data_IF_642627060187
#
_entry.id   IF_642627060187
#
_cell.length_a   1.000
_cell.length_b   1.000
_cell.length_c   1.000
_cell.angle_alpha   90.00
_cell.angle_beta   90.00
_cell.angle_gamma   90.00
#
_symmetry.space_group_name_H-M   'P 1'
#
loop_
_entity.id
_entity.type
_entity.pdbx_description
1 polymer ?
#
# COMPACT_ATOMS: atom_id res chain seq x y z
N UNK A 1 3.65 -19.76 12.96
CA UNK A 1 3.97 -19.38 12.13
C UNK A 1 3.14 -18.32 11.42
N UNK A 2 3.92 -16.66 11.77
CA UNK A 2 3.37 -15.43 10.93
C UNK A 2 2.58 -15.57 9.88
N UNK A 3 1.48 -15.60 9.75
CA UNK A 3 0.75 -15.83 9.01
C UNK A 3 0.67 -14.38 8.29
N UNK A 4 0.85 -14.38 6.92
CA UNK A 4 0.79 -12.17 6.47
C UNK A 4 -0.67 -11.87 6.99
N UNK A 5 -1.48 -10.97 7.04
CA UNK A 5 -2.71 -10.79 6.71
C UNK A 5 -2.85 -9.84 5.93
N UNK A 6 -3.94 -10.61 4.98
CA UNK A 6 -4.35 -9.65 3.44
C UNK A 6 -5.25 -8.71 3.14
N UNK A 7 -5.08 -7.87 2.78
CA UNK A 7 -6.43 -6.91 2.78
C UNK A 7 -6.44 -6.31 0.69
N UNK A 8 -7.41 -6.50 0.72
CA UNK A 8 -7.64 -5.62 -0.35
C UNK A 8 -8.52 -4.05 -0.44
N UNK A 9 -7.65 -3.21 -0.84
CA UNK A 9 -8.04 -2.15 -1.07
C UNK A 9 -8.86 -2.08 -1.89
N UNK A 10 -10.29 -1.50 -2.40
CA UNK A 10 -11.17 -1.21 -3.21
C UNK A 10 -10.62 -2.66 -4.41
N UNK A 11 -10.68 -1.53 -5.96
CA UNK A 11 -10.03 -2.75 -6.96
C UNK A 11 -9.38 -3.73 -6.53
N UNK A 12 -8.38 -3.72 -5.83
CA UNK A 12 -7.17 -4.97 -5.48
C UNK A 12 -7.97 -5.79 -5.29
N UNK A 13 -8.92 -5.86 -4.97
CA UNK A 13 -10.21 -7.44 -5.11
C UNK A 13 -10.06 -7.86 -6.23
N UNK A 14 -10.17 -6.92 -7.27
CA UNK A 14 -9.72 -8.13 -8.90
C UNK A 14 -8.73 -8.79 -9.07
N UNK A 15 -7.90 -8.77 -8.52
CA UNK A 15 -6.65 -9.30 -8.29
C UNK A 15 -6.46 -10.95 -7.49
N UNK A 16 -7.40 -10.57 -6.14
CA UNK A 16 -7.32 -11.78 -5.71
C UNK A 16 -8.98 -13.06 -6.51
N UNK A 17 -9.63 -12.11 -6.85
CA UNK A 17 -10.79 -13.16 -8.06
C UNK A 17 -10.17 -13.55 -8.77
N UNK A 18 -8.97 -13.06 -9.76
CA UNK A 18 -8.78 -13.91 -10.81
C UNK A 18 -7.79 -14.56 -10.47
N UNK A 19 -7.06 -14.80 -9.59
CA UNK A 19 -5.61 -15.41 -9.01
C UNK A 19 -6.82 -16.86 -8.22
N UNK A 20 -8.08 -16.69 -7.50
CA UNK A 20 -9.10 -17.77 -6.83
C UNK A 20 -7.59 -17.59 -5.34
N UNK A 21 -7.53 -16.12 -4.77
CA UNK A 21 -7.41 -16.54 -3.62
C UNK A 21 -8.60 -15.64 -2.72
N UNK A 22 -7.95 -15.32 -1.31
CA UNK A 22 -9.26 -14.83 -0.29
C UNK A 22 -8.47 -13.86 0.61
N UNK A 23 -8.60 -12.92 0.87
CA UNK A 23 -7.98 -11.55 1.30
C UNK A 23 -8.85 -12.09 2.69
N UNK A 24 -8.23 -11.50 3.84
CA UNK A 24 -8.49 -11.05 5.30
C UNK A 24 -9.89 -10.04 5.46
N UNK A 25 -9.38 -9.29 4.69
CA UNK A 25 -10.46 -7.85 4.46
C UNK A 25 -10.57 -7.56 3.38
N UNK A 26 -11.26 -6.28 2.96
CA UNK A 26 -11.62 -6.04 1.51
C UNK A 26 -12.09 -4.27 2.47
N UNK A 27 -11.49 -3.49 1.89
CA UNK A 27 -11.85 -1.82 2.53
C UNK A 27 -11.53 -0.93 1.33
N UNK A 28 -12.72 -0.57 0.85
CA UNK A 28 -12.69 0.70 -0.27
C UNK A 28 -14.45 1.41 -0.07
N UNK A 29 -14.96 2.42 -1.22
CA UNK A 29 -16.37 2.55 -0.95
C UNK A 29 -17.15 2.10 -2.67
N UNK A 30 -15.82 0.91 -2.99
CA UNK A 30 -16.50 0.01 -4.43
C UNK A 30 -17.33 0.56 -5.52
N UNK A 31 -16.54 1.60 -5.11
CA UNK A 31 -17.03 2.39 -6.65
C UNK A 31 -16.90 1.92 -7.92
N UNK A 32 -15.52 1.34 -7.86
CA UNK A 32 -14.81 1.32 -8.91
C UNK A 32 -14.56 -0.44 -9.22
N UNK A 33 -15.52 -1.37 -8.43
CA UNK A 33 -15.53 -2.89 -8.43
C UNK A 33 -16.17 -3.23 -10.01
N UNK A 34 -16.07 -4.38 -11.00
CA UNK A 34 -16.39 -4.59 -11.24
C UNK A 34 -17.88 -5.51 -10.91
N UNK A 35 -18.31 -5.78 -12.19
CA UNK A 35 -20.20 -6.61 -11.61
C UNK A 35 -19.48 -7.85 -10.74
N UNK A 36 -18.44 -8.79 -10.61
CA UNK A 36 -18.26 -9.91 -10.38
C UNK A 36 -17.40 -9.39 -9.16
N UNK A 37 -16.76 -8.67 -9.00
CA UNK A 37 -16.30 -8.24 -6.97
C UNK A 37 -17.85 -7.80 -6.91
N UNK A 38 -18.30 -6.52 -6.95
CA UNK A 38 -19.50 -6.53 -6.83
C UNK A 38 -20.34 -7.08 -5.94
N UNK A 39 -20.32 -8.22 -6.25
CA UNK A 39 -21.48 -9.82 -6.26
C UNK A 39 -20.65 -10.12 -5.34
N UNK A 40 -19.37 -10.75 -5.19
CA UNK A 40 -18.89 -11.53 -4.33
C UNK A 40 -18.48 -10.83 -3.33
N UNK A 41 -18.91 -9.74 -3.01
CA UNK A 41 -19.13 -8.71 -1.61
C UNK A 41 -20.52 -8.72 -1.48
N UNK A 42 -21.61 -9.06 -2.44
CA UNK A 42 -22.98 -9.37 -1.91
C UNK A 42 -23.65 -7.78 -1.78
N UNK A 43 -22.69 -7.08 -2.67
CA UNK A 43 -22.93 -5.11 -2.56
C UNK A 43 -24.85 -5.27 -3.57
N UNK A 44 -25.84 -5.05 -3.06
CA UNK A 44 -26.83 -4.66 -3.51
C UNK A 44 -27.03 -3.28 -4.51
N UNK A 45 -27.69 -2.91 -5.37
CA UNK A 45 -27.65 -1.47 -6.25
C UNK A 45 -28.43 -1.08 -5.63
N UNK A 46 -29.32 -1.37 -5.08
CA UNK A 46 -30.82 -0.66 -4.58
C UNK A 46 -30.57 0.26 -3.32
N UNK A 47 -30.20 0.09 -2.18
CA UNK A 47 -29.59 1.11 -1.41
C UNK A 47 -28.47 1.98 -1.40
N UNK A 48 -28.90 2.77 -1.04
CA UNK A 48 -28.41 4.01 -0.82
C UNK A 48 -27.64 4.16 0.56
N UNK A 49 -26.76 2.83 1.08
CA UNK A 49 -26.76 3.22 2.46
C UNK A 49 -25.45 4.61 2.76
N UNK A 50 -25.64 4.96 1.80
CA UNK A 50 -23.94 6.02 1.93
C UNK A 50 -25.18 7.53 2.50
N UNK A 51 -26.50 7.41 2.76
CA UNK A 51 -26.97 8.20 3.50
C UNK A 51 -27.20 7.77 4.91
N UNK A 52 -26.80 6.51 5.18
CA UNK A 52 -27.04 5.75 6.42
C UNK A 52 -25.77 6.30 7.29
N UNK A 53 -24.39 5.79 6.53
CA UNK A 53 -23.05 6.43 7.00
C UNK A 53 -22.61 7.78 7.44
N UNK A 54 -22.54 8.19 8.78
CA UNK A 54 -22.02 9.87 9.16
C UNK A 54 -21.01 10.08 8.49
N UNK A 55 -20.65 10.96 8.13
CA UNK A 55 -19.48 11.69 7.75
C UNK A 55 -17.96 11.14 8.18
N UNK A 56 -17.19 10.70 8.26
CA UNK A 56 -15.74 9.99 8.15
C UNK A 56 -16.15 8.56 8.57
N UNK A 57 -17.45 8.24 8.77
CA UNK A 57 -18.29 6.98 9.13
C UNK A 57 -17.24 5.63 7.93
N UNK A 58 -18.00 4.19 8.73
CA UNK A 58 -17.49 2.97 7.66
C UNK A 58 -18.89 2.23 8.11
N UNK A 59 -18.86 1.91 7.28
CA UNK A 59 -20.15 -0.01 7.60
C UNK A 59 -18.97 -1.17 7.51
N UNK A 60 -19.21 -1.56 8.46
CA UNK A 60 -18.41 -3.45 8.66
C UNK A 60 -19.48 -4.64 8.30
N UNK A 61 -19.20 -5.57 7.98
CA UNK A 61 -19.62 -6.73 7.58
C UNK A 61 -19.01 -7.74 7.43
N UNK A 62 -19.28 -9.31 7.53
CA UNK A 62 -18.60 -10.32 7.09
C UNK A 62 -19.05 -11.53 6.69
N UNK A 63 -18.34 -11.90 5.44
CA UNK A 63 -18.59 -12.72 4.37
C UNK A 63 -18.00 -14.27 4.67
N UNK A 64 -18.78 -15.12 4.60
CA UNK A 64 -18.30 -16.69 4.27
C UNK A 64 -17.99 -16.95 3.04
N UNK A 65 -16.53 -16.47 2.27
CA UNK A 65 -16.26 -16.76 0.76
C UNK A 65 -15.18 -18.33 1.00
N UNK A 66 -15.10 -18.68 -0.55
CA UNK A 66 -14.57 -19.94 -1.10
C UNK A 66 -14.39 -20.23 -2.16
N UNK A 67 -13.24 -20.91 -2.51
CA UNK A 67 -12.47 -21.27 -4.11
C UNK A 67 -12.52 -22.97 -3.48
N UNK A 68 -12.92 -23.42 -4.21
CA UNK A 68 -12.91 -25.88 -4.14
C UNK A 68 -13.07 -25.41 -2.52
N UNK A 69 -12.29 -25.79 -2.18
CA UNK A 69 -12.33 -26.47 -0.66
C UNK A 69 -11.77 -25.46 0.37
N UNK A 70 -11.35 -24.59 0.11
CA UNK A 70 -11.69 -23.51 0.92
C UNK A 70 -12.38 -22.59 1.21
N UNK A 71 -12.39 -22.18 2.47
CA UNK A 71 -13.43 -21.35 3.07
C UNK A 71 -12.36 -20.48 3.88
N UNK A 72 -13.17 -18.92 3.78
CA UNK A 72 -12.64 -18.07 5.05
C UNK A 72 -13.84 -17.11 5.38
N UNK A 73 -13.28 -16.85 6.55
CA UNK A 73 -14.35 -15.39 6.53
C UNK A 73 -13.22 -13.95 6.11
N UNK A 74 -14.06 -13.33 5.40
CA UNK A 74 -13.32 -12.06 4.78
C UNK A 74 -14.39 -10.92 5.46
N UNK A 75 -13.64 -9.97 6.28
CA UNK A 75 -13.64 -8.68 6.74
C UNK A 75 -14.35 -7.60 5.97
N UNK A 76 -15.37 -7.58 5.71
CA UNK A 76 -15.65 -5.68 4.38
C UNK A 76 -15.97 -4.72 5.01
N UNK A 77 -15.36 -3.81 4.74
CA UNK A 77 -15.18 -2.36 5.76
C UNK A 77 -15.49 -1.50 4.38
N UNK A 78 -16.81 -0.76 4.45
CA UNK A 78 -17.52 0.17 3.27
C UNK A 78 -17.19 1.70 4.02
N UNK A 79 -16.45 2.31 2.72
CA UNK A 79 -16.02 3.71 3.07
C UNK A 79 -17.11 4.02 2.83
N UNK A 80 -17.20 5.73 2.58
CA UNK A 80 -17.74 6.93 2.17
C UNK A 80 -16.83 7.30 1.27
N UNK A 81 -17.21 7.46 -0.06
CA UNK A 81 -16.63 8.27 -1.43
C UNK A 81 -16.42 9.31 -0.71
N UNK A 82 -16.89 9.97 -0.14
CA UNK A 82 -17.01 11.92 0.34
C UNK A 82 -15.57 11.43 1.71
N UNK A 83 -14.29 11.04 1.79
CA UNK A 83 -13.10 11.22 2.36
C UNK A 83 -12.36 11.83 1.97
N UNK A 84 -11.26 12.44 3.02
CA UNK A 84 -9.72 13.13 2.71
C UNK A 84 -9.01 12.04 2.53
N UNK A 85 -8.98 10.65 2.62
CA UNK A 85 -8.22 9.66 2.76
C UNK A 85 -8.38 8.51 1.15
N UNK A 86 -7.41 8.17 0.58
CA UNK A 86 -6.98 7.04 -0.28
C UNK A 86 -7.77 5.99 0.36
N UNK A 87 -8.60 5.00 -0.46
CA UNK A 87 -8.85 3.35 -0.27
C UNK A 87 -7.27 2.81 -0.07
N UNK A 88 -6.50 2.93 -0.23
CA UNK A 88 -5.36 2.42 -0.19
C UNK A 88 -4.57 3.03 1.23
N UNK A 89 -4.66 4.58 1.51
CA UNK A 89 -4.52 4.78 2.85
C UNK A 89 -5.04 4.61 4.15
N UNK A 90 -6.30 4.39 4.08
CA UNK A 90 -7.81 3.43 4.77
C UNK A 90 -6.82 1.91 5.12
N UNK A 91 -6.51 1.39 4.13
CA UNK A 91 -6.79 0.34 4.62
C UNK A 91 -5.17 0.16 4.96
N UNK A 92 -4.29 0.92 4.60
CA UNK A 92 -3.08 1.02 5.51
C UNK A 92 -3.46 1.41 7.08
N UNK A 93 -4.22 2.30 7.29
CA UNK A 93 -4.55 2.69 8.38
C UNK A 93 -5.37 1.62 9.42
N UNK A 94 -6.12 1.08 8.65
CA UNK A 94 -7.23 -0.07 9.23
C UNK A 94 -5.96 -1.77 9.43
N UNK A 95 -4.34 -1.33 8.58
CA UNK A 95 -3.64 -2.62 8.91
C UNK A 95 -2.62 -2.37 10.65
N UNK A 96 -2.25 -0.51 10.67
CA UNK A 96 -2.00 -0.39 11.70
C UNK A 96 -2.74 -0.47 12.81
N UNK A 97 -3.99 -0.20 12.62
CA UNK A 97 -4.89 -0.49 13.99
C UNK A 97 -4.93 -1.60 14.68
N UNK A 98 -5.13 -2.44 13.77
CA UNK A 98 -4.68 -3.65 13.82
C UNK A 98 -3.43 -4.64 14.23
N UNK A 99 -2.39 -4.14 14.38
CA UNK A 99 -1.09 -3.97 15.17
C UNK A 99 0.02 -4.38 13.94
N UNK A 100 -0.25 -4.10 12.95
CA UNK A 100 0.70 -4.17 11.51
C UNK A 100 2.20 -3.34 12.32
N UNK A 101 3.39 -3.73 11.86
CA UNK A 101 4.49 -3.15 12.04
C UNK A 101 5.46 -3.17 10.38
N UNK A 102 4.78 -4.07 9.74
CA UNK A 102 5.37 -3.88 8.27
C UNK A 102 4.29 -4.29 7.23
N UNK A 103 4.41 -3.35 6.07
CA UNK A 103 3.06 -3.53 5.15
C UNK A 103 3.92 -3.66 4.08
N UNK A 104 3.45 -4.27 2.99
CA UNK A 104 3.98 -4.50 1.97
C UNK A 104 2.63 -3.96 0.86
N UNK A 105 2.52 -2.96 0.12
CA UNK A 105 1.41 -2.47 -0.46
C UNK A 105 1.99 -2.92 -1.70
N UNK A 106 0.49 -3.69 -3.02
CA UNK A 106 1.32 -4.22 -4.26
C UNK A 106 0.24 -3.85 -4.89
N UNK A 107 0.29 -2.79 -6.26
CA UNK A 107 -0.54 -2.41 -7.45
C UNK A 107 -0.58 -1.40 -7.17
N UNK A 108 0.44 -0.29 -6.24
CA UNK A 108 0.32 1.06 -6.06
C UNK A 108 1.45 1.47 -6.83
N UNK A 109 1.66 0.81 -7.79
CA UNK A 109 2.38 1.68 -8.99
C UNK A 109 1.54 2.07 -10.27
N UNK A 110 0.32 2.23 -10.26
CA UNK A 110 -0.23 1.71 -11.53
C UNK A 110 -0.16 2.96 -12.59
N UNK A 111 -1.14 3.07 -13.82
CA UNK A 111 -1.22 3.68 -14.69
C UNK A 111 -1.53 5.80 -14.46
N UNK A 112 -1.91 5.77 -13.27
CA UNK A 112 -1.99 7.33 -12.90
C UNK A 112 -0.81 7.60 -11.79
N UNK A 113 -0.01 8.68 -12.34
CA UNK A 113 0.96 9.51 -11.78
C UNK A 113 0.62 10.20 -10.02
N UNK A 114 -0.12 10.72 -10.39
CA UNK A 114 -0.73 11.16 -9.22
C UNK A 114 -0.93 10.36 -8.32
N UNK A 115 -1.78 9.32 -8.53
CA UNK A 115 -1.85 8.42 -6.94
C UNK A 115 -0.40 7.45 -7.00
N UNK A 116 0.03 7.77 -8.06
CA UNK A 116 1.51 7.29 -7.24
C UNK A 116 2.29 7.97 -6.66
N UNK A 117 2.17 9.10 -7.00
CA UNK A 117 3.00 10.16 -6.42
C UNK A 117 1.80 10.49 -4.42
N UNK A 118 0.59 10.52 -4.63
CA UNK A 118 0.21 10.45 -3.59
C UNK A 118 0.39 8.95 -2.30
N UNK A 119 1.01 7.82 -3.00
CA UNK A 119 2.02 6.36 -2.41
C UNK A 119 2.83 6.78 -1.85
N UNK A 120 3.49 7.65 -2.40
CA UNK A 120 4.84 8.01 -1.41
C UNK A 120 4.76 8.69 -0.27
N UNK A 121 3.21 9.93 -0.06
CA UNK A 121 2.90 10.11 1.10
C UNK A 121 2.85 9.32 2.06
N UNK A 122 2.12 8.10 1.76
CA UNK A 122 1.84 7.21 2.76
C UNK A 122 2.95 6.47 3.36
N UNK A 123 4.55 6.47 2.69
CA UNK A 123 5.55 5.92 3.16
C UNK A 123 6.03 6.54 4.60
N UNK A 124 5.87 8.03 4.22
CA UNK A 124 5.98 8.92 5.12
C UNK A 124 4.90 8.91 6.67
N UNK A 125 3.65 8.75 6.32
CA UNK A 125 2.35 8.95 7.32
C UNK A 125 2.79 7.98 8.31
N UNK A 126 3.12 6.41 7.03
CA UNK A 126 3.45 5.45 8.11
C UNK A 126 4.54 5.34 9.28
N UNK A 127 5.72 6.08 8.41
CA UNK A 127 6.89 5.78 9.32
C UNK A 127 6.59 7.18 10.51
N UNK A 128 5.95 7.72 10.02
CA UNK A 128 5.31 9.14 11.43
C UNK A 128 4.65 8.12 12.84
N UNK A 129 3.70 6.99 12.55
CA UNK A 129 3.41 6.00 12.85
C UNK A 129 4.33 4.93 13.74
N UNK A 130 5.55 4.52 13.25
CA UNK A 130 6.38 3.43 13.34
C UNK A 130 6.22 2.58 12.64
N UNK A 131 5.34 2.58 11.48
CA UNK A 131 5.20 1.61 10.72
C UNK A 131 6.35 0.94 9.14
N UNK A 132 7.15 0.41 9.22
CA UNK A 132 7.80 0.21 7.84
C UNK A 132 6.67 -0.12 6.35
N UNK A 133 6.61 0.69 5.94
CA UNK A 133 5.98 0.18 4.55
C UNK A 133 6.72 0.18 3.21
N UNK A 134 6.41 -0.67 2.85
CA UNK A 134 6.73 -0.89 1.29
C UNK A 134 5.87 -0.98 -0.03
N UNK A 135 6.15 -0.62 -0.82
CA UNK A 135 5.41 0.13 -2.36
C UNK A 135 6.15 -0.86 -3.22
N UNK A 136 5.79 -2.20 -4.07
CA UNK A 136 6.30 -3.06 -4.08
C UNK A 136 5.30 -3.05 -5.92
N UNK A 137 5.84 -3.59 -6.88
CA UNK A 137 5.60 -4.43 -8.12
C UNK A 137 6.38 -5.03 -8.98
N UNK A 138 6.51 -5.67 -9.84
CA UNK A 138 7.12 -6.59 -10.72
C UNK A 138 9.04 -6.15 -11.11
N UNK A 139 9.25 -4.82 -11.03
CA UNK A 139 9.87 -4.08 -11.45
C UNK A 139 10.85 -3.29 -10.18
N UNK A 140 9.84 -2.46 -9.29
CA UNK A 140 10.02 -1.96 -8.40
C UNK A 140 10.46 -2.59 -6.80
N UNK A 141 10.82 -1.51 -6.34
CA UNK A 141 10.89 -1.77 -4.68
C UNK A 141 11.16 -0.35 -4.38
N UNK A 142 10.04 -0.08 -3.22
CA UNK A 142 10.04 1.28 -2.73
C UNK A 142 9.77 1.22 -1.28
N UNK A 143 10.95 2.31 -0.56
CA UNK A 143 10.99 2.22 0.50
C UNK A 143 11.54 3.25 1.27
N UNK A 144 10.95 4.08 2.24
CA UNK A 144 11.64 5.03 3.29
C UNK A 144 12.89 4.56 4.06
N UNK A 145 14.19 5.31 3.69
CA UNK A 145 15.46 4.61 3.98
C UNK A 145 15.74 5.70 5.56
N UNK A 146 15.90 4.65 6.59
CA UNK A 146 16.75 5.69 7.95
C UNK A 146 18.01 5.65 7.73
N UNK A 147 18.73 6.82 8.87
CA UNK A 147 19.87 6.81 9.38
C UNK A 147 20.70 5.37 9.74
N UNK A 148 21.86 5.10 9.04
CA UNK A 148 22.42 4.01 9.15
C UNK A 148 21.92 2.52 9.13
N UNK A 149 20.81 2.60 7.78
CA UNK A 149 20.45 1.13 6.69
C UNK A 149 21.71 0.31 6.17
N UNK A 150 21.59 -0.51 6.34
CA UNK A 150 22.40 -1.47 5.74
C UNK A 150 21.48 -2.55 5.01
N UNK A 151 22.02 -2.30 3.66
CA UNK A 151 21.68 -3.14 2.29
C UNK A 151 22.04 -3.61 1.67
N UNK A 152 21.82 -5.11 2.50
CA UNK A 152 22.83 -6.25 1.72
C UNK A 152 22.48 -6.84 0.24
N UNK A 153 23.61 -6.65 -0.60
CA UNK A 153 23.87 -7.61 -1.57
C UNK A 153 22.84 -8.77 -1.96
N UNK A 154 22.90 -9.08 -1.52
CA UNK A 154 22.12 -11.00 -1.67
C UNK A 154 21.02 -10.73 -1.18
N UNK A 155 19.83 -9.46 -0.83
CA UNK A 155 19.01 -9.45 -0.25
C UNK A 155 18.45 -8.39 -1.16
N UNK A 156 18.91 -7.59 -1.86
CA UNK A 156 18.39 -6.60 -3.01
C UNK A 156 17.31 -6.98 -4.14
N UNK A 157 16.37 -5.88 -4.23
CA UNK A 157 15.27 -6.67 -5.16
C UNK A 157 15.59 -6.66 -6.72
N UNK A 158 16.00 -5.68 -6.86
CA UNK A 158 16.84 -5.30 -8.35
C UNK A 158 18.39 -5.02 -8.70
N UNK A 159 18.88 -4.62 -9.88
CA UNK A 159 20.20 -4.09 -10.14
C UNK A 159 20.53 -3.41 -9.12
N UNK A 160 19.45 -2.22 -9.22
CA UNK A 160 19.96 -0.91 -9.57
C UNK A 160 19.33 -0.30 -7.65
N UNK A 161 20.18 0.89 -7.44
CA UNK A 161 19.74 1.43 -6.08
C UNK A 161 19.67 2.67 -6.78
N UNK A 162 18.53 3.45 -6.35
CA UNK A 162 18.38 4.90 -6.62
C UNK A 162 17.84 6.11 -5.35
N UNK A 163 18.07 6.87 -4.81
CA UNK A 163 17.78 7.79 -4.06
C UNK A 163 17.08 8.61 -4.25
N UNK A 164 16.09 9.12 -3.40
CA UNK A 164 15.33 10.46 -3.65
C UNK A 164 15.09 11.07 -2.40
N UNK A 165 14.83 12.16 -2.52
CA UNK A 165 14.44 13.41 -0.94
C UNK A 165 13.09 13.00 -1.56
N UNK A 166 12.41 13.14 -0.65
CA UNK A 166 10.83 12.66 -0.21
C UNK A 166 10.85 14.40 1.06
N UNK A 167 10.14 15.53 0.37
CA UNK A 167 9.40 16.40 1.56
C UNK A 167 10.17 17.37 1.69
N UNK A 168 11.52 17.15 0.75
CA UNK A 168 12.75 18.51 1.28
C UNK A 168 13.94 17.90 0.90
N UNK A 169 14.76 18.62 0.79
CA UNK A 169 16.44 18.17 0.38
C UNK A 169 17.10 17.28 1.73
N UNK A 170 17.54 16.55 1.50
CA UNK A 170 18.51 15.80 2.30
C UNK A 170 20.09 16.10 2.21
N UNK A 171 20.11 16.63 3.66
CA UNK A 171 21.61 16.83 3.81
C UNK A 171 22.49 15.78 4.83
N UNK A 172 23.48 15.82 4.36
CA UNK A 172 24.47 14.74 5.17
C UNK A 172 24.26 13.19 4.20
N UNK A 173 24.14 13.03 3.35
CA UNK A 173 24.10 11.78 2.88
C UNK A 173 25.16 11.20 2.77
N UNK A 174 25.69 9.88 3.05
CA UNK A 174 26.49 9.08 2.80
C UNK A 174 26.49 7.88 2.36
N UNK A 175 26.77 7.25 1.31
CA UNK A 175 26.71 6.09 0.59
C UNK A 175 28.03 5.01 0.77
N UNK A 176 27.60 4.19 1.32
CA UNK A 176 29.25 3.13 1.81
C UNK A 176 29.26 2.00 0.72
N UNK A 177 30.02 1.67 0.20
CA UNK A 177 29.67 0.31 -0.56
C UNK A 177 29.10 0.51 -1.86
N UNK A 178 28.85 1.30 -2.07
CA UNK A 178 28.06 1.83 -3.77
C UNK A 178 29.24 1.84 -4.72
N UNK A 179 28.82 1.83 -6.15
CA UNK A 179 29.65 1.74 -7.15
C UNK A 179 30.26 3.64 -7.41
N UNK A 180 29.00 4.00 -6.52
CA UNK A 180 29.44 5.94 -6.64
C UNK A 180 28.92 5.86 -4.98
N UNK A 181 30.27 6.28 -4.31
CA UNK A 181 30.20 6.73 -2.77
C UNK A 181 29.64 8.22 -2.64
N UNK A 182 28.77 8.21 -1.81
CA UNK A 182 28.56 9.68 -1.46
C UNK A 182 29.24 10.37 0.26
N UNK A 183 29.47 11.39 -0.02
CA UNK A 183 30.33 11.84 2.02
C UNK A 183 29.55 13.03 2.21
N UNK A 184 28.72 13.12 2.83
CA UNK A 184 27.89 14.10 3.53
C UNK A 184 27.60 15.14 2.17
N UNK A 185 26.77 14.49 1.17
CA UNK A 185 26.42 15.18 -0.07
C UNK A 185 24.57 15.56 0.55
N UNK A 186 24.57 16.79 -0.20
CA UNK A 186 23.37 17.27 -0.24
C UNK A 186 22.48 16.89 -1.64
N UNK A 187 21.73 16.06 -1.15
CA UNK A 187 20.41 15.03 -1.75
C UNK A 187 19.46 16.63 -2.63
N UNK A 188 19.02 16.92 -3.82
CA UNK A 188 18.34 17.71 -3.84
C UNK A 188 17.31 17.33 -4.98
N UNK A 189 15.53 17.63 -4.83
CA UNK A 189 14.62 17.06 -6.04
C UNK A 189 15.32 17.48 -7.73
N UNK A 190 16.35 18.41 -7.79
CA UNK A 190 17.21 18.53 -9.07
C UNK A 190 18.27 17.46 -9.05
N UNK A 191 18.84 16.69 -8.54
CA UNK A 191 19.33 15.33 -8.43
C UNK A 191 18.54 14.37 -9.29
N UNK A 192 19.05 14.34 -10.43
CA UNK A 192 17.51 13.14 -11.15
C UNK A 192 18.87 12.18 -11.40
N UNK A 193 18.44 10.95 -11.01
CA UNK A 193 19.60 10.15 -11.76
C UNK A 193 20.86 9.53 -10.56
N UNK A 194 20.39 9.53 -9.55
CA UNK A 194 21.43 9.12 -8.67
C UNK A 194 21.08 8.05 -8.21
N UNK A 195 21.58 6.92 -9.25
CA UNK A 195 21.51 6.10 -9.63
C UNK A 195 22.91 5.29 -8.90
N UNK A 196 22.73 4.19 -7.52
CA UNK A 196 23.95 3.53 -7.38
C UNK A 196 23.51 2.29 -7.34
N UNK A 197 25.04 1.32 -7.69
CA UNK A 197 24.72 -0.15 -8.02
C UNK A 197 26.29 -0.62 -7.64
#
# INVERSE_FOLDING_TARGET
KNEACLIAADKGLEFFLEHQLLPDAVIGDFDSLSEDGKKFLEIQEEKSMDSEIPYGGMTEWKLQKGFGNEKKEIKVIRLRPEKDDSDTQSAMNYAIQNGAKRITILGATGNRVDHLMANFGILVLAKNQGVEVILADQYNYMKLVSDGEIIKKSEQFGKYISFFPLGGDVTGLTLEGFKYSLDHYRLTTADSGLTVS
#
